data_IF_673370563138
#
_entry.id   IF_673370563138
#
_cell.length_a   1.000
_cell.length_b   1.000
_cell.length_c   1.000
_cell.angle_alpha   90.00
_cell.angle_beta   90.00
_cell.angle_gamma   90.00
#
_symmetry.space_group_name_H-M   'P 1'
#
loop_
_entity.id
_entity.type
_entity.pdbx_description
1 polymer ?
#
# COMPACT_ATOMS: atom_id res chain seq x y z
N UNK A 1 49.61 12.77 31.36
CA UNK A 1 48.45 12.64 32.15
C UNK A 1 47.25 13.07 30.87
N UNK A 2 46.56 12.47 30.75
CA UNK A 2 45.32 12.69 29.77
C UNK A 2 44.00 12.43 30.64
N UNK A 3 43.20 13.72 31.02
CA UNK A 3 42.08 13.76 31.59
C UNK A 3 41.37 13.40 30.82
N UNK A 4 40.93 11.67 30.95
CA UNK A 4 39.61 11.66 30.12
C UNK A 4 37.80 12.28 30.42
N UNK A 5 37.58 13.12 29.91
CA UNK A 5 36.92 14.07 30.18
C UNK A 5 35.39 13.26 30.74
N UNK A 6 35.44 12.70 31.52
CA UNK A 6 34.10 12.59 31.66
C UNK A 6 32.71 13.03 31.65
N UNK A 7 32.08 13.08 30.46
CA UNK A 7 30.87 13.55 30.38
C UNK A 7 29.97 13.10 31.90
N UNK A 8 29.11 14.05 32.52
CA UNK A 8 28.64 14.02 33.55
C UNK A 8 27.47 13.33 32.97
N UNK A 9 27.37 11.96 33.88
CA UNK A 9 25.96 11.10 33.85
C UNK A 9 25.01 11.35 33.52
N UNK A 10 24.59 12.97 34.17
CA UNK A 10 23.01 13.03 34.20
C UNK A 10 23.18 14.51 33.12
N UNK A 11 22.80 14.77 32.50
CA UNK A 11 22.04 16.22 31.94
C UNK A 11 21.23 16.98 32.22
N UNK A 12 20.96 18.13 32.58
CA UNK A 12 20.00 19.14 32.90
C UNK A 12 18.93 19.29 31.49
N UNK A 13 18.00 19.20 31.63
CA UNK A 13 16.83 19.24 30.98
C UNK A 13 16.06 20.75 30.81
N UNK A 14 15.68 21.12 32.66
CA UNK A 14 15.30 22.17 32.75
C UNK A 14 14.59 22.16 34.22
N UNK A 15 13.80 23.32 34.60
CA UNK A 15 12.91 23.03 35.70
C UNK A 15 11.50 22.48 35.58
N UNK A 16 11.15 21.48 36.31
CA UNK A 16 10.38 20.56 35.98
C UNK A 16 8.93 21.50 35.46
N UNK A 17 8.10 22.54 36.61
CA UNK A 17 7.12 23.55 36.06
C UNK A 17 7.29 24.02 34.99
N UNK A 18 8.07 24.59 34.19
CA UNK A 18 8.41 25.10 33.35
C UNK A 18 7.93 23.94 32.42
N UNK A 19 8.72 22.95 32.00
CA UNK A 19 8.30 21.63 31.12
C UNK A 19 6.95 21.22 30.96
N UNK A 20 6.61 20.98 32.31
CA UNK A 20 5.01 20.62 32.44
C UNK A 20 3.97 21.51 31.67
N UNK A 21 4.17 23.05 32.02
CA UNK A 21 3.69 23.92 30.92
C UNK A 21 4.07 23.85 29.45
N UNK A 22 4.91 23.76 29.34
CA UNK A 22 5.46 23.79 28.00
C UNK A 22 4.35 22.06 27.37
N UNK A 23 4.60 20.85 27.96
CA UNK A 23 3.65 19.61 27.72
C UNK A 23 2.66 20.14 27.67
N UNK A 24 1.57 20.70 28.09
CA UNK A 24 0.23 20.76 28.69
C UNK A 24 -0.03 21.00 27.10
N UNK A 25 0.49 21.77 26.00
CA UNK A 25 -0.21 21.95 25.14
C UNK A 25 -0.34 20.79 23.77
N UNK A 26 0.75 20.26 23.87
CA UNK A 26 1.37 18.79 22.88
C UNK A 26 1.30 17.28 23.45
N UNK A 27 1.76 17.59 24.84
CA UNK A 27 2.69 16.32 25.79
C UNK A 27 3.24 15.93 24.82
N UNK A 28 4.71 16.57 24.03
CA UNK A 28 5.24 15.75 23.27
C UNK A 28 6.42 17.18 23.13
N UNK A 29 8.09 16.97 23.02
CA UNK A 29 8.88 17.63 23.24
C UNK A 29 9.76 17.17 22.33
N UNK A 30 10.48 17.44 21.33
CA UNK A 30 12.09 16.94 21.25
C UNK A 30 13.13 17.67 21.28
N UNK A 31 13.78 17.03 22.04
CA UNK A 31 15.03 17.47 22.58
C UNK A 31 16.41 16.71 21.80
N UNK A 32 17.86 17.29 21.43
CA UNK A 32 18.70 16.87 20.87
C UNK A 32 20.02 16.76 22.01
N UNK A 33 20.44 15.58 22.36
CA UNK A 33 21.94 15.50 22.80
C UNK A 33 22.41 14.79 21.99
N UNK A 34 23.88 15.38 21.93
CA UNK A 34 25.03 15.01 20.81
C UNK A 34 24.47 13.77 19.63
N UNK A 35 23.53 14.67 19.12
CA UNK A 35 23.07 14.10 18.02
C UNK A 35 21.93 13.18 17.95
N UNK A 36 21.68 12.65 19.29
CA UNK A 36 20.36 11.68 19.53
C UNK A 36 19.64 12.75 19.51
N UNK A 37 18.20 12.31 19.25
CA UNK A 37 17.42 12.80 19.11
C UNK A 37 16.49 12.17 20.58
N UNK A 38 15.77 12.89 21.18
CA UNK A 38 14.57 12.10 22.14
C UNK A 38 13.91 13.28 22.17
N UNK A 39 12.69 12.01 22.69
CA UNK A 39 11.00 12.49 22.82
C UNK A 39 10.70 12.75 24.20
N UNK A 40 10.48 13.91 24.93
CA UNK A 40 10.27 14.23 26.26
C UNK A 40 8.82 14.08 26.27
N UNK A 41 8.16 13.41 27.06
CA UNK A 41 6.67 13.47 27.54
C UNK A 41 6.16 13.77 28.95
N UNK A 42 5.20 14.25 29.19
CA UNK A 42 4.63 14.21 30.76
C UNK A 42 2.98 13.68 30.58
N UNK A 43 2.98 12.64 31.30
CA UNK A 43 1.34 12.17 31.51
C UNK A 43 1.35 12.04 32.71
N UNK A 44 0.47 12.42 33.07
CA UNK A 44 -0.43 11.48 34.86
C UNK A 44 0.70 11.81 35.82
N UNK A 45 1.06 12.67 35.99
CA UNK A 45 2.08 13.01 37.04
C UNK A 45 3.87 12.36 36.67
N UNK A 46 3.66 11.89 35.56
CA UNK A 46 5.27 11.57 35.46
C UNK A 46 5.57 11.59 33.71
N UNK A 47 6.98 12.21 34.04
CA UNK A 47 7.82 12.19 32.73
C UNK A 47 8.35 10.79 32.54
N UNK A 48 8.46 10.85 30.65
CA UNK A 48 9.23 9.79 30.14
C UNK A 48 10.06 10.24 28.76
N UNK A 49 11.06 9.99 28.86
CA UNK A 49 11.79 9.89 27.44
C UNK A 49 12.22 8.72 26.96
N UNK A 50 11.74 9.13 25.52
CA UNK A 50 12.11 7.61 24.28
C UNK A 50 12.92 8.62 23.18
N UNK A 51 14.16 7.53 22.80
CA UNK A 51 14.19 7.64 21.56
C UNK A 51 13.28 7.80 20.17
N UNK A 52 13.45 9.43 19.98
CA UNK A 52 12.78 10.46 19.00
C UNK A 52 12.33 9.08 17.26
N UNK A 53 13.04 8.46 17.54
CA UNK A 53 12.81 7.21 16.18
C UNK A 53 12.17 6.19 16.70
N UNK A 54 10.70 6.17 16.16
CA UNK A 54 9.96 4.54 16.23
C UNK A 54 10.70 3.83 15.67
N UNK A 55 10.18 2.75 16.58
CA UNK A 55 10.68 1.13 16.33
C UNK A 55 10.50 0.26 14.86
N UNK A 56 9.16 1.08 14.20
CA UNK A 56 9.02 0.41 13.11
C UNK A 56 10.19 0.84 11.96
N UNK A 57 9.90 2.16 11.52
CA UNK A 57 10.12 2.61 10.31
C UNK A 57 11.21 3.78 10.38
N UNK A 58 11.27 4.46 11.57
CA UNK A 58 11.91 5.58 12.56
C UNK A 58 11.33 6.76 12.09
N UNK A 59 9.82 6.53 12.23
CA UNK A 59 9.14 7.91 12.15
C UNK A 59 9.37 8.65 13.43
N UNK A 60 9.25 10.54 13.19
CA UNK A 60 9.64 10.71 14.33
C UNK A 60 8.81 11.14 15.36
N UNK A 61 8.51 10.42 16.48
CA UNK A 61 7.69 10.57 17.57
C UNK A 61 7.34 11.67 18.23
N UNK A 62 8.18 12.30 18.35
CA UNK A 62 8.45 14.11 18.66
C UNK A 62 6.98 14.49 18.00
N UNK A 63 6.98 14.09 16.67
CA UNK A 63 5.33 14.58 15.90
C UNK A 63 4.43 13.99 15.37
N UNK A 64 4.47 12.88 16.74
CA UNK A 64 3.24 12.21 16.95
C UNK A 64 2.36 12.43 17.81
N UNK A 65 1.11 11.62 18.56
CA UNK A 65 0.26 11.88 19.76
C UNK A 65 0.48 11.27 20.87
N UNK A 66 0.45 12.35 21.51
CA UNK A 66 0.48 11.03 23.41
C UNK A 66 -1.16 10.82 23.80
N UNK A 67 -1.57 9.67 23.87
CA UNK A 67 -2.78 9.81 24.40
C UNK A 67 -2.55 8.29 25.03
N UNK A 68 -3.56 8.17 26.10
CA UNK A 68 -3.48 7.39 27.43
C UNK A 68 -2.33 6.94 28.14
N UNK A 69 -1.27 7.59 28.38
CA UNK A 69 -0.03 7.45 28.47
C UNK A 69 0.84 6.64 27.30
N UNK A 70 0.63 6.49 25.85
CA UNK A 70 1.13 6.13 25.04
C UNK A 70 1.56 6.93 23.65
N UNK A 71 2.78 7.19 23.12
CA UNK A 71 3.31 7.42 22.14
C UNK A 71 2.53 7.10 21.06
N UNK A 72 2.06 7.60 20.41
CA UNK A 72 0.98 6.92 18.83
C UNK A 72 2.29 7.96 17.97
N UNK A 73 2.78 6.90 16.99
CA UNK A 73 3.76 7.50 15.83
C UNK A 73 2.87 7.98 14.78
N UNK A 74 3.52 9.24 14.22
CA UNK A 74 3.03 9.67 13.24
C UNK A 74 2.76 9.14 11.79
N UNK A 75 3.31 8.07 11.55
CA UNK A 75 3.50 7.79 10.29
C UNK A 75 2.92 6.82 10.04
N UNK A 76 2.57 5.23 11.32
CA UNK A 76 1.64 4.03 11.01
C UNK A 76 1.13 4.28 12.25
N UNK A 77 0.66 5.28 13.34
CA UNK A 77 -0.32 5.27 14.20
C UNK A 77 0.43 3.88 15.27
N UNK A 78 1.20 3.63 15.25
CA UNK A 78 1.76 2.45 16.19
C UNK A 78 2.09 3.09 17.82
N UNK A 79 1.34 2.21 18.85
CA UNK A 79 1.64 3.37 19.88
C UNK A 79 2.48 2.09 21.05
N UNK A 80 3.67 3.05 21.21
CA UNK A 80 4.65 3.00 22.55
C UNK A 80 4.07 3.78 24.22
N UNK A 81 4.27 2.81 24.81
CA UNK A 81 4.17 3.05 26.37
C UNK A 81 5.36 4.44 26.41
N UNK A 82 4.63 5.69 26.63
CA UNK A 82 5.64 6.74 27.15
C UNK A 82 6.67 6.53 27.60
N UNK A 83 6.84 5.81 28.96
CA UNK A 83 7.44 5.74 30.44
C UNK A 83 8.47 4.28 29.55
N UNK A 84 8.14 3.39 29.21
CA UNK A 84 8.92 1.89 29.37
C UNK A 84 9.55 2.17 27.87
N UNK A 85 8.64 2.50 26.52
CA UNK A 85 9.26 2.16 25.12
C UNK A 85 8.53 1.00 24.98
N UNK A 86 7.83 0.24 25.63
CA UNK A 86 7.21 -0.88 25.42
C UNK A 86 6.28 -0.48 23.94
N UNK A 87 6.22 -1.61 22.93
CA UNK A 87 5.28 -1.31 21.89
C UNK A 87 3.41 -1.87 22.44
N UNK A 88 2.49 -1.32 22.02
CA UNK A 88 1.32 -1.99 23.10
C UNK A 88 0.63 -2.96 21.96
N UNK A 89 0.54 -4.27 22.34
CA UNK A 89 0.38 -5.38 21.53
C UNK A 89 -0.97 -5.01 20.18
N UNK A 90 -1.84 -4.88 20.80
CA UNK A 90 -3.18 -4.13 19.75
C UNK A 90 -3.04 -2.93 18.86
N UNK A 91 -1.90 -2.23 18.84
CA UNK A 91 -1.73 -1.10 17.87
C UNK A 91 -0.39 -1.43 17.54
N UNK A 92 0.72 -2.53 17.79
CA UNK A 92 1.81 -2.84 17.05
C UNK A 92 1.46 -3.93 16.12
N UNK A 93 2.33 -4.58 15.38
CA UNK A 93 2.30 -5.26 14.42
C UNK A 93 1.91 -6.14 14.52
N UNK A 94 0.70 -6.67 14.13
CA UNK A 94 -0.41 -7.69 14.19
C UNK A 94 0.39 -9.13 13.42
N UNK A 95 1.25 -9.09 12.62
CA UNK A 95 2.53 -9.98 12.03
C UNK A 95 3.34 -10.44 12.83
N UNK A 96 3.59 -9.31 14.15
CA UNK A 96 4.51 -9.67 15.26
C UNK A 96 4.24 -10.75 16.30
N UNK A 97 5.57 -11.30 16.25
CA UNK A 97 5.60 -12.48 17.48
C UNK A 97 6.06 -11.67 18.83
N UNK A 98 7.01 -10.47 18.79
CA UNK A 98 7.08 -9.74 19.22
C UNK A 98 7.42 -8.17 18.84
N UNK A 99 6.20 -7.38 19.52
CA UNK A 99 6.14 -5.77 19.09
C UNK A 99 7.40 -4.54 19.42
N UNK A 100 8.18 -5.18 20.36
CA UNK A 100 9.63 -4.67 20.88
C UNK A 100 9.59 -3.47 21.64
N UNK A 101 10.22 -2.47 21.63
CA UNK A 101 10.36 -1.38 21.86
C UNK A 101 11.21 -0.25 21.64
N UNK A 102 10.84 0.88 21.82
CA UNK A 102 11.60 2.40 21.40
C UNK A 102 13.00 1.94 22.96
N UNK A 103 13.94 2.85 22.54
CA UNK A 103 15.00 3.11 24.00
C UNK A 103 14.38 4.12 24.38
N UNK A 104 14.72 4.09 25.86
CA UNK A 104 14.67 5.02 26.75
C UNK A 104 15.57 5.12 27.92
N UNK A 105 15.57 6.38 27.70
CA UNK A 105 16.58 7.07 28.94
C UNK A 105 15.98 7.84 30.32
N UNK A 106 17.17 7.35 31.32
CA UNK A 106 16.87 7.31 32.91
C UNK A 106 16.74 8.93 33.15
N UNK A 107 15.62 8.97 33.72
CA UNK A 107 15.50 10.51 34.33
C UNK A 107 15.37 10.90 35.80
N UNK A 108 15.87 11.68 36.29
CA UNK A 108 15.34 12.34 37.92
C UNK A 108 15.49 13.60 38.30
N UNK A 109 14.88 13.97 39.02
CA UNK A 109 14.28 15.06 40.09
C UNK A 109 15.09 15.31 40.85
N UNK A 110 15.44 16.79 40.75
CA UNK A 110 16.38 17.10 42.07
C UNK A 110 16.35 18.48 42.30
N UNK A 111 15.99 19.12 43.30
CA UNK A 111 15.67 20.33 43.58
C UNK A 111 14.64 20.99 42.90
N UNK A 112 13.72 20.38 42.29
CA UNK A 112 12.42 20.73 40.83
C UNK A 112 13.01 21.04 40.13
N UNK A 113 14.59 20.28 39.13
CA UNK A 113 14.75 20.71 38.26
C UNK A 113 14.91 18.68 37.46
N UNK A 114 14.45 18.69 36.27
CA UNK A 114 14.94 17.68 35.33
C UNK A 114 16.32 17.13 35.17
N UNK A 115 16.26 15.94 35.02
CA UNK A 115 17.76 15.29 34.73
C UNK A 115 17.44 13.86 33.77
N UNK A 116 18.41 14.37 32.59
CA UNK A 116 18.15 13.18 31.83
C UNK A 116 19.68 12.61 31.53
N UNK A 117 19.33 10.34 32.15
CA UNK A 117 21.19 10.17 31.42
C UNK A 117 20.87 9.68 30.04
N UNK A 118 21.67 10.51 29.14
CA UNK A 118 22.71 9.66 27.76
C UNK A 118 22.72 8.62 27.50
N UNK A 119 24.16 8.69 28.05
CA UNK A 119 24.76 7.09 28.59
C UNK A 119 23.39 5.91 28.64
N UNK A 120 22.92 6.29 29.80
CA UNK A 120 21.86 5.03 30.31
C UNK A 120 20.95 4.74 29.31
N UNK A 121 20.95 5.09 28.26
CA UNK A 121 19.46 4.47 26.93
C UNK A 121 19.40 2.98 27.23
N UNK A 122 18.70 2.40 27.05
CA UNK A 122 17.72 1.09 27.04
C UNK A 122 18.80 0.50 25.67
N UNK A 123 18.46 -1.00 25.52
CA UNK A 123 18.69 -1.61 24.27
C UNK A 123 17.86 -1.22 23.31
N UNK A 124 18.09 -0.97 22.39
CA UNK A 124 16.35 -1.02 21.01
C UNK A 124 16.09 -2.21 20.98
N UNK A 125 14.64 -2.97 21.21
CA UNK A 125 14.25 -4.58 20.80
C UNK A 125 13.51 -4.23 20.26
N UNK A 126 14.16 -4.82 18.63
CA UNK A 126 13.85 -4.59 17.43
C UNK A 126 11.97 -5.99 17.49
N UNK A 127 11.27 -5.32 16.99
CA UNK A 127 9.82 -6.65 16.45
C UNK A 127 10.20 -7.66 15.89
N UNK A 128 9.64 -8.82 15.83
CA UNK A 128 10.42 -9.83 15.51
C UNK A 128 9.03 -10.51 14.46
N UNK A 129 8.79 -9.65 13.12
CA UNK A 129 7.71 -10.23 12.21
C UNK A 129 7.83 -12.03 11.66
N UNK A 130 6.42 -12.53 11.71
CA UNK A 130 5.61 -13.60 11.26
C UNK A 130 6.09 -13.62 10.05
N UNK A 131 7.28 -13.82 9.12
CA UNK A 131 7.70 -13.91 7.71
C UNK A 131 6.40 -14.75 7.08
N UNK A 132 6.43 -15.38 7.06
CA UNK A 132 5.62 -16.64 6.66
C UNK A 132 4.60 -15.86 5.93
N UNK A 133 3.66 -14.87 7.12
CA UNK A 133 2.22 -14.29 6.54
C UNK A 133 2.48 -14.06 5.25
N UNK A 134 3.24 -12.82 4.18
CA UNK A 134 2.96 -13.10 3.28
C UNK A 134 4.67 -12.94 2.75
N UNK A 135 4.62 -14.01 1.99
CA UNK A 135 6.09 -13.63 0.58
C UNK A 135 5.96 -12.66 -0.18
N UNK A 136 5.37 -11.78 -0.31
CA UNK A 136 5.03 -10.45 -0.85
C UNK A 136 6.64 -9.81 -1.59
N UNK A 137 7.22 -10.27 -0.47
CA UNK A 137 9.02 -9.18 -0.27
C UNK A 137 9.72 -9.90 -1.58
N UNK A 138 9.61 -11.48 -1.72
CA UNK A 138 10.83 -11.72 -2.87
C UNK A 138 10.76 -10.99 -4.11
N UNK A 139 12.18 -11.53 -5.00
CA UNK A 139 12.65 -10.95 -6.25
C UNK A 139 11.34 -11.25 -6.95
N UNK A 140 10.71 -10.85 -7.98
CA UNK A 140 9.92 -11.25 -8.96
C UNK A 140 10.88 -12.00 -9.87
N UNK A 141 10.02 -13.75 -9.94
CA UNK A 141 10.85 -14.08 -10.77
C UNK A 141 9.74 -14.79 -11.88
N UNK A 142 9.60 -14.77 -12.88
CA UNK A 142 8.70 -15.40 -14.00
C UNK A 142 9.07 -16.90 -13.93
N UNK A 143 7.99 -17.85 -13.59
CA UNK A 143 7.87 -19.31 -13.30
C UNK A 143 7.86 -20.27 -14.67
N UNK A 144 8.69 -21.00 -15.23
CA UNK A 144 8.61 -21.64 -16.65
C UNK A 144 6.69 -22.17 -16.59
N UNK A 145 6.63 -21.95 -18.18
CA UNK A 145 5.24 -22.67 -18.06
C UNK A 145 4.30 -21.53 -18.77
N UNK A 146 2.79 -22.07 -19.42
CA UNK A 146 2.20 -21.47 -19.83
C UNK A 146 1.85 -19.64 -19.25
N UNK A 147 1.81 -18.94 -20.37
CA UNK A 147 1.30 -17.47 -19.90
C UNK A 147 0.08 -17.57 -19.20
N UNK A 148 0.43 -16.33 -17.97
CA UNK A 148 -0.75 -16.63 -17.20
C UNK A 148 -1.34 -15.01 -17.42
N UNK A 149 -2.83 -15.39 -17.61
CA UNK A 149 -3.70 -14.35 -17.81
C UNK A 149 -4.39 -14.08 -16.57
N UNK A 150 -3.97 -12.65 -15.77
CA UNK A 150 -4.94 -11.95 -14.56
C UNK A 150 -6.08 -11.00 -15.26
N UNK A 151 -7.22 -11.47 -15.32
CA UNK A 151 -8.17 -10.73 -14.88
C UNK A 151 -8.19 -9.61 -13.89
N UNK A 152 -8.69 -8.45 -14.07
CA UNK A 152 -9.13 -8.00 -12.71
C UNK A 152 -10.37 -7.06 -12.92
N UNK A 153 -11.54 -7.54 -12.30
CA UNK A 153 -12.64 -6.76 -12.34
C UNK A 153 -12.74 -5.76 -11.03
N UNK A 154 -12.83 -4.85 -11.21
CA UNK A 154 -13.10 -3.06 -10.88
C UNK A 154 -14.93 -2.70 -10.59
N UNK A 155 -15.95 -3.30 -11.45
CA UNK A 155 -17.47 -3.28 -10.61
C UNK A 155 -17.49 -3.31 -9.21
N UNK A 156 -18.30 -2.18 -8.65
CA UNK A 156 -18.64 -2.31 -7.27
C UNK A 156 -19.98 -2.96 -7.42
N UNK A 157 -20.52 -3.76 -7.50
CA UNK A 157 -21.78 -4.01 -7.75
C UNK A 157 -22.18 -4.78 -6.45
N UNK A 158 -23.56 -4.35 -6.34
CA UNK A 158 -24.18 -5.19 -4.69
C UNK A 158 -24.44 -6.56 -4.61
N UNK A 159 -23.35 -7.08 -3.67
CA UNK A 159 -23.42 -8.91 -3.70
C UNK A 159 -24.77 -9.02 -3.12
N UNK A 160 -25.94 -8.55 -2.92
CA UNK A 160 -27.09 -8.83 -2.15
C UNK A 160 -27.87 -8.80 -3.45
N UNK A 161 -28.24 -7.82 -4.22
CA UNK A 161 -28.46 -7.56 -5.66
C UNK A 161 -27.54 -7.61 -6.70
N UNK A 162 -27.69 -8.46 -7.53
CA UNK A 162 -26.73 -9.04 -8.60
C UNK A 162 -27.41 -8.28 -9.54
N UNK A 163 -27.05 -7.69 -10.20
CA UNK A 163 -26.89 -7.08 -11.52
C UNK A 163 -26.04 -7.35 -12.47
N UNK A 164 -26.60 -7.41 -13.70
CA UNK A 164 -25.31 -7.87 -15.14
C UNK A 164 -24.70 -6.78 -15.50
N UNK A 165 -23.08 -7.15 -15.56
CA UNK A 165 -22.31 -6.02 -15.61
C UNK A 165 -21.91 -6.14 -16.62
N UNK A 166 -21.99 -5.30 -17.78
CA UNK A 166 -20.84 -5.17 -19.12
C UNK A 166 -19.30 -5.20 -19.16
N UNK A 167 -19.05 -4.63 -18.01
CA UNK A 167 -17.47 -4.66 -18.29
C UNK A 167 -16.87 -5.87 -17.59
N UNK A 168 -17.42 -6.37 -17.07
CA UNK A 168 -17.32 -8.00 -16.22
C UNK A 168 -17.45 -9.47 -16.76
N UNK A 169 -19.09 -8.93 -17.69
CA UNK A 169 -19.04 -10.20 -18.87
C UNK A 169 -18.15 -9.97 -20.17
N UNK A 170 -17.86 -8.85 -20.34
CA UNK A 170 -17.10 -9.01 -21.59
C UNK A 170 -15.70 -9.42 -21.03
N UNK A 171 -15.16 -9.06 -19.58
CA UNK A 171 -13.28 -9.70 -19.28
C UNK A 171 -13.88 -10.94 -18.87
N UNK A 172 -14.75 -11.87 -18.36
CA UNK A 172 -15.29 -13.36 -17.83
C UNK A 172 -15.46 -14.20 -19.42
N UNK A 173 -16.46 -13.77 -20.24
CA UNK A 173 -16.25 -14.61 -21.69
C UNK A 173 -14.99 -14.35 -22.22
N UNK A 174 -13.85 -13.30 -22.54
CA UNK A 174 -12.95 -13.77 -22.72
C UNK A 174 -11.71 -14.01 -22.56
N UNK A 175 -11.90 -13.98 -20.99
CA UNK A 175 -10.82 -15.06 -20.60
C UNK A 175 -11.28 -16.61 -20.23
N UNK A 176 -12.56 -16.47 -20.48
CA UNK A 176 -12.82 -18.18 -20.66
C UNK A 176 -12.57 -18.68 -22.28
N UNK A 177 -12.95 -17.59 -23.20
CA UNK A 177 -12.65 -18.13 -24.64
C UNK A 177 -10.73 -17.88 -24.98
N UNK A 178 -9.74 -17.43 -23.87
CA UNK A 178 -8.64 -17.22 -23.91
C UNK A 178 -7.92 -18.85 -23.56
N UNK A 179 -8.86 -19.47 -22.50
CA UNK A 179 -7.96 -20.77 -21.82
C UNK A 179 -8.69 -21.53 -22.80
N UNK A 180 -9.85 -21.60 -23.57
CA UNK A 180 -10.38 -22.82 -24.57
C UNK A 180 -9.46 -22.62 -25.32
N UNK A 181 -9.01 -21.67 -26.45
CA UNK A 181 -8.54 -21.61 -27.40
C UNK A 181 -6.98 -20.98 -27.54
N UNK A 182 -6.10 -20.81 -26.52
CA UNK A 182 -4.99 -20.28 -26.28
C UNK A 182 -4.45 -21.05 -25.37
N UNK A 183 -2.72 -21.55 -25.28
CA UNK A 183 -2.58 -22.40 -24.32
C UNK A 183 -1.90 -21.34 -23.51
N UNK A 184 -2.78 -20.89 -22.56
CA UNK A 184 -2.71 -19.81 -21.17
C UNK A 184 -3.38 -20.84 -20.47
N UNK A 185 -2.85 -20.03 -19.06
CA UNK A 185 -3.51 -20.09 -17.60
C UNK A 185 -4.15 -18.75 -17.43
N UNK A 186 -5.75 -18.80 -17.31
CA UNK A 186 -6.33 -17.96 -16.91
C UNK A 186 -6.59 -17.47 -15.44
N UNK A 187 -6.98 -16.51 -15.06
CA UNK A 187 -7.62 -16.27 -13.61
C UNK A 187 -8.12 -14.55 -13.03
N UNK A 188 -9.53 -14.81 -12.78
CA UNK A 188 -10.26 -13.81 -12.20
C UNK A 188 -10.34 -13.50 -10.75
N UNK A 189 -9.95 -12.16 -10.71
CA UNK A 189 -10.24 -11.62 -9.43
C UNK A 189 -10.87 -10.35 -9.41
N UNK A 190 -12.17 -10.22 -8.63
CA UNK A 190 -13.35 -9.68 -8.79
C UNK A 190 -12.77 -8.52 -7.50
N UNK A 191 -12.53 -7.08 -7.33
CA UNK A 191 -12.27 -6.25 -6.69
C UNK A 191 -13.16 -5.91 -5.47
N UNK A 192 -14.84 -6.45 -5.97
CA UNK A 192 -15.45 -6.19 -5.14
C UNK A 192 -15.77 -7.72 -3.95
N UNK A 193 -15.22 -8.35 -4.58
CA UNK A 193 -14.85 -9.75 -3.81
C UNK A 193 -14.07 -9.61 -2.60
N UNK A 194 -13.09 -8.57 -2.59
CA UNK A 194 -11.59 -8.91 -1.30
C UNK A 194 -11.90 -7.62 -0.24
N UNK A 195 -11.63 -7.74 0.57
CA UNK A 195 -11.61 -7.08 1.97
C UNK A 195 -10.51 -6.59 1.98
N UNK A 196 -10.28 -4.63 1.69
CA UNK A 196 -8.96 -4.45 1.36
C UNK A 196 -9.70 -2.65 2.12
N UNK A 197 -8.45 -1.69 2.48
CA UNK A 197 -8.36 -0.55 2.77
C UNK A 197 -8.43 0.31 1.75
N UNK A 198 -8.66 1.24 1.97
CA UNK A 198 -8.20 3.04 1.48
C UNK A 198 -6.96 2.97 1.35
N UNK A 199 -6.14 3.46 0.21
CA UNK A 199 -4.49 4.28 0.39
C UNK A 199 -4.89 4.88 1.77
N UNK A 200 -4.03 5.33 2.53
CA UNK A 200 -4.04 6.82 3.86
C UNK A 200 -3.12 7.59 3.35
N UNK A 201 -2.42 7.72 2.13
CA UNK A 201 -1.63 8.25 2.57
C UNK A 201 0.09 8.22 3.24
N UNK A 202 0.30 7.38 2.81
CA UNK A 202 1.60 7.17 3.84
C UNK A 202 2.53 8.08 3.40
N UNK A 203 2.80 7.73 1.86
CA UNK A 203 3.82 8.56 1.65
C UNK A 203 3.81 10.06 1.51
N UNK A 204 2.47 10.66 1.46
CA UNK A 204 2.90 12.04 2.09
C UNK A 204 2.70 12.21 3.29
N UNK A 205 3.16 11.72 3.94
CA UNK A 205 4.17 11.66 5.39
C UNK A 205 5.24 11.55 5.28
N UNK A 206 5.56 10.81 4.89
CA UNK A 206 6.92 10.22 4.34
C UNK A 206 7.47 9.37 3.58
N UNK A 207 8.27 9.54 2.48
CA UNK A 207 8.24 8.67 1.56
C UNK A 207 9.16 7.11 2.11
N UNK A 208 9.87 7.20 3.34
CA UNK A 208 9.79 6.02 4.11
C UNK A 208 8.67 5.25 4.80
N UNK A 209 7.50 5.99 4.80
CA UNK A 209 6.12 5.58 5.75
C UNK A 209 5.46 4.70 4.41
N UNK A 210 5.86 4.76 2.83
CA UNK A 210 4.94 3.73 2.27
C UNK A 210 5.75 2.83 1.76
N UNK A 211 6.08 1.56 1.86
CA UNK A 211 6.92 0.75 1.87
C UNK A 211 6.06 -0.42 0.57
N UNK A 212 6.89 -1.46 0.35
CA UNK A 212 6.81 -2.52 -0.39
C UNK A 212 7.35 -3.75 0.67
N UNK A 213 6.53 -4.72 0.74
CA UNK A 213 4.91 -4.88 0.54
C UNK A 213 4.43 -3.58 1.16
N UNK A 214 2.96 -3.09 0.72
CA UNK A 214 2.26 -1.89 1.50
C UNK A 214 1.99 -2.01 2.75
N UNK A 215 2.54 -0.79 3.43
CA UNK A 215 2.20 -0.54 4.86
C UNK A 215 1.34 -0.98 5.35
N UNK A 216 0.05 -0.84 4.85
CA UNK A 216 -0.91 -1.13 5.21
C UNK A 216 -1.32 -3.08 5.64
N UNK A 217 -1.22 -3.17 4.12
CA UNK A 217 -1.33 -4.77 4.40
C UNK A 217 -0.58 -5.51 5.37
N UNK A 218 1.02 -4.62 5.48
CA UNK A 218 1.67 -5.21 6.73
C UNK A 218 0.96 -5.34 8.09
N UNK A 219 0.38 -4.45 8.25
CA UNK A 219 -0.28 -3.66 9.44
C UNK A 219 -2.03 -4.23 9.61
N UNK A 220 -2.39 -5.23 8.40
CA UNK A 220 -3.48 -5.68 8.52
C UNK A 220 -3.36 -6.92 7.42
N UNK A 221 -3.12 -8.30 8.40
CA UNK A 221 -2.93 -9.11 7.84
C UNK A 221 -3.92 -10.07 7.16
N UNK A 222 -5.34 -9.55 7.13
CA UNK A 222 -6.98 -9.93 6.74
C UNK A 222 -7.10 -8.79 5.30
N UNK A 223 -5.90 -7.91 5.16
CA UNK A 223 -6.36 -7.19 4.01
C UNK A 223 -6.02 -8.17 2.96
N UNK A 224 -6.79 -7.91 1.82
CA UNK A 224 -7.12 -9.36 0.55
C UNK A 224 -6.55 -8.15 -0.59
N UNK A 225 -5.62 -7.10 -0.49
CA UNK A 225 -5.31 -6.45 -1.72
C UNK A 225 -3.51 -7.28 -1.97
N UNK A 226 -3.38 -8.29 -0.67
CA UNK A 226 -2.39 -9.19 -0.93
C UNK A 226 -2.71 -10.08 -2.55
N UNK A 227 -3.62 -10.54 -2.56
CA UNK A 227 -4.46 -11.19 -3.31
C UNK A 227 -3.62 -10.50 -5.02
N UNK A 228 -3.93 -9.42 -5.40
CA UNK A 228 -3.67 -7.88 -6.51
C UNK A 228 -2.21 -7.83 -6.55
N UNK A 229 -1.37 -7.89 -5.02
CA UNK A 229 0.23 -7.77 -5.58
C UNK A 229 0.55 -9.11 -5.50
N UNK A 230 0.27 -10.29 -5.23
CA UNK A 230 0.55 -11.70 -5.35
C UNK A 230 0.46 -12.11 -7.10
N UNK A 231 -0.84 -11.06 -7.46
CA UNK A 231 -1.02 -11.83 -9.23
C UNK A 231 -0.18 -10.83 -9.76
N UNK A 232 -0.21 -9.38 -9.57
CA UNK A 232 0.06 -8.51 -10.81
C UNK A 232 2.18 -8.91 -10.92
N UNK A 233 2.28 -8.87 -9.54
CA UNK A 233 4.19 -8.71 -9.32
C UNK A 233 4.38 -10.07 -10.18
N UNK A 234 3.73 -11.04 -9.37
CA UNK A 234 5.00 -12.32 -9.33
C UNK A 234 4.28 -13.75 -10.03
N UNK A 235 2.72 -13.32 -9.89
CA UNK A 235 2.06 -14.28 -11.05
C UNK A 235 1.63 -14.04 -12.43
N UNK A 236 1.35 -13.37 -12.59
CA UNK A 236 0.67 -12.90 -13.95
C UNK A 236 2.15 -12.55 -15.26
N UNK A 237 1.61 -13.02 -16.53
CA UNK A 237 2.72 -12.31 -17.14
C UNK A 237 1.72 -11.38 -18.19
N UNK A 238 0.01 -11.49 -18.06
CA UNK A 238 -0.76 -10.56 -18.51
C UNK A 238 -1.51 -10.21 -17.78
N UNK A 239 -2.12 -8.89 -17.68
CA UNK A 239 -3.21 -8.18 -16.52
C UNK A 239 -4.26 -7.68 -17.54
N UNK A 240 -5.32 -7.96 -17.58
CA UNK A 240 -6.80 -7.47 -17.91
C UNK A 240 -7.26 -7.13 -17.11
N UNK A 241 -7.13 -5.24 -17.02
CA UNK A 241 -8.26 -4.75 -16.40
C UNK A 241 -9.87 -4.01 -16.29
N UNK A 242 -10.94 -4.81 -16.43
CA UNK A 242 -11.82 -4.43 -16.43
C UNK A 242 -12.66 -3.27 -15.87
N UNK A 243 -13.11 -2.39 -16.29
CA UNK A 243 -13.78 -0.94 -15.19
C UNK A 243 -14.92 -0.59 -15.84
N UNK A 244 -16.70 -0.38 -15.38
CA UNK A 244 -16.98 0.18 -16.06
C UNK A 244 -16.72 2.19 -16.35
N UNK A 245 -17.60 2.88 -16.58
CA UNK A 245 -17.22 3.71 -16.36
C UNK A 245 -18.23 4.70 -15.62
N UNK A 246 -17.95 5.55 -14.69
CA UNK A 246 -18.33 6.36 -13.59
C UNK A 246 -18.00 7.73 -13.33
N UNK A 247 -19.20 8.74 -14.11
CA UNK A 247 -19.07 10.32 -14.24
C UNK A 247 -17.44 10.59 -14.87
N UNK A 248 -17.86 10.11 -16.36
CA UNK A 248 -16.47 9.88 -17.19
C UNK A 248 -15.00 9.23 -16.87
N UNK A 249 -14.99 8.79 -15.70
CA UNK A 249 -13.87 7.99 -14.87
C UNK A 249 -13.69 6.16 -14.47
N UNK A 250 -12.85 5.60 -14.32
CA UNK A 250 -12.73 4.24 -13.76
C UNK A 250 -13.46 4.41 -12.71
N UNK A 251 -13.90 2.84 -12.21
CA UNK A 251 -14.34 2.78 -11.09
C UNK A 251 -14.14 3.09 -9.56
N UNK A 252 -14.69 3.63 -8.75
CA UNK A 252 -13.96 3.90 -7.72
C UNK A 252 -13.21 2.60 -6.88
N UNK A 253 -13.36 1.68 -6.63
CA UNK A 253 -12.93 -0.09 -7.10
C UNK A 253 -11.30 0.08 -7.49
N UNK A 254 -11.56 0.65 -8.73
CA UNK A 254 -10.36 0.72 -9.71
C UNK A 254 -9.17 1.57 -9.00
N UNK A 255 -9.50 2.84 -8.47
CA UNK A 255 -8.63 3.87 -8.19
C UNK A 255 -7.89 3.61 -6.17
N UNK A 256 -9.21 2.58 -5.83
CA UNK A 256 -9.15 1.91 -4.32
C UNK A 256 -8.06 1.63 -4.64
N UNK A 257 -7.71 0.44 -5.41
CA UNK A 257 -6.43 -0.37 -6.03
C UNK A 257 -5.03 0.42 -6.30
N UNK A 258 -5.69 1.55 -7.26
CA UNK A 258 -4.74 2.12 -7.95
C UNK A 258 -3.72 2.47 -6.73
N UNK A 259 -4.48 3.35 -5.94
CA UNK A 259 -3.36 4.38 -5.24
C UNK A 259 -2.94 3.06 -4.06
N UNK A 260 -3.27 2.29 -3.94
CA UNK A 260 -2.40 0.93 -2.81
C UNK A 260 -1.65 0.10 -3.72
N UNK A 261 -1.41 0.39 -5.13
CA UNK A 261 0.03 0.17 -6.07
C UNK A 261 0.57 0.85 -6.21
N UNK A 262 0.72 2.52 -5.34
CA UNK A 262 1.82 3.43 -5.36
C UNK A 262 2.97 2.70 -4.57
N UNK A 263 3.07 2.07 -3.75
CA UNK A 263 4.11 0.94 -2.52
C UNK A 263 4.43 0.46 -4.26
N UNK A 264 3.93 -0.21 -4.95
CA UNK A 264 4.78 -1.03 -6.44
C UNK A 264 5.48 0.47 -7.22
N UNK A 265 4.92 1.87 -7.36
CA UNK A 265 5.74 2.78 -7.94
C UNK A 265 6.94 3.48 -7.38
N UNK A 266 6.66 3.38 -6.14
CA UNK A 266 7.86 4.00 -5.31
C UNK A 266 8.92 3.15 -5.24
N UNK A 267 9.29 1.90 -5.28
CA UNK A 267 10.47 0.76 -5.41
C UNK A 267 10.76 1.39 -6.81
N UNK A 268 10.33 1.83 -8.43
CA UNK A 268 11.12 2.68 -8.96
C UNK A 268 11.66 4.10 -8.68
N UNK A 269 10.75 4.75 -7.84
CA UNK A 269 11.25 6.00 -7.60
C UNK A 269 12.64 6.13 -6.34
N UNK A 270 12.75 5.03 -5.38
CA UNK A 270 13.03 5.19 -4.17
C UNK A 270 14.17 4.01 -3.86
N UNK A 271 14.11 2.86 -5.36
CA UNK A 271 14.71 1.85 -4.77
C UNK A 271 15.50 1.51 -5.99
N UNK A 272 15.19 2.04 -6.93
CA UNK A 272 15.90 1.98 -8.36
C UNK A 272 15.46 0.06 -8.93
N UNK A 273 13.98 0.14 -8.29
CA UNK A 273 13.74 -1.72 -8.41
C UNK A 273 12.18 -1.19 -9.02
N UNK A 274 12.81 -1.78 -10.54
CA UNK A 274 10.78 -2.24 -11.37
C UNK A 274 10.76 -3.61 -10.97
N UNK A 275 9.56 -3.36 -10.21
CA UNK A 275 9.01 -5.12 -9.80
C UNK A 275 8.43 -5.73 -10.85
N UNK A 276 7.44 -4.52 -11.76
CA UNK A 276 6.76 -5.15 -13.02
C UNK A 276 7.80 -5.78 -14.06
N UNK A 277 8.16 -6.87 -14.54
CA UNK A 277 8.87 -6.68 -15.37
C UNK A 277 8.32 -7.62 -16.24
N UNK A 278 8.60 -6.97 -17.55
CA UNK A 278 8.20 -7.86 -19.18
C UNK A 278 6.77 -8.19 -19.20
N UNK A 279 5.93 -7.42 -18.31
CA UNK A 279 4.20 -7.55 -18.32
C UNK A 279 3.76 -7.27 -19.33
N UNK A 280 2.18 -7.32 -19.67
CA UNK A 280 1.61 -6.32 -20.32
C UNK A 280 0.39 -6.17 -20.04
N UNK A 281 -0.48 -5.28 -20.34
CA UNK A 281 -1.82 -5.25 -19.43
C UNK A 281 -2.82 -4.79 -21.00
N UNK A 282 -3.97 -4.85 -20.72
CA UNK A 282 -4.76 -5.01 -21.68
C UNK A 282 -6.18 -4.39 -20.56
N UNK A 283 -6.71 -3.36 -21.68
CA UNK A 283 -8.00 -2.86 -20.57
C UNK A 283 -10.04 -3.26 -21.49
N UNK A 284 -10.15 -3.48 -20.64
CA UNK A 284 -11.86 -3.62 -21.04
C UNK A 284 -12.89 -2.65 -20.04
N UNK A 285 -13.40 -1.28 -21.23
CA UNK A 285 -14.38 0.11 -20.50
C UNK A 285 -15.34 0.16 -21.22
N UNK A 286 -16.11 0.03 -20.09
CA UNK A 286 -17.84 0.30 -20.50
C UNK A 286 -18.34 1.12 -19.77
N UNK A 287 -19.25 1.59 -20.27
CA UNK A 287 -20.18 2.91 -20.18
C UNK A 287 -21.67 2.97 -20.60
N UNK A 288 -22.34 3.80 -19.75
CA UNK A 288 -23.42 3.85 -20.83
C UNK A 288 -23.67 4.77 -21.79
N UNK A 289 -22.77 5.66 -21.63
CA UNK A 289 -22.77 7.21 -22.28
C UNK A 289 -21.39 7.37 -23.14
N UNK A 290 -20.33 7.81 -22.28
CA UNK A 290 -19.63 8.55 -23.06
C UNK A 290 -17.86 8.16 -22.39
N UNK A 291 -16.92 8.57 -22.47
CA UNK A 291 -15.33 8.72 -21.96
C UNK A 291 -14.51 7.93 -21.93
N UNK A 292 -14.63 6.76 -22.87
CA UNK A 292 -14.40 5.64 -22.68
C UNK A 292 -12.49 5.62 -23.22
N UNK A 293 -12.11 7.00 -23.79
CA UNK A 293 -10.23 7.09 -24.56
C UNK A 293 -10.14 8.28 -23.42
N UNK A 294 -10.96 8.48 -22.35
CA UNK A 294 -10.19 9.32 -21.31
C UNK A 294 -9.89 8.30 -20.22
N UNK A 295 -10.97 7.44 -19.94
CA UNK A 295 -10.79 6.71 -19.19
C UNK A 295 -9.37 5.58 -19.31
N UNK A 296 -9.25 5.23 -20.58
CA UNK A 296 -8.43 4.15 -21.46
C UNK A 296 -6.92 5.01 -20.97
N UNK A 297 -6.91 6.47 -21.29
CA UNK A 297 -5.78 7.30 -21.08
C UNK A 297 -5.17 7.42 -19.76
N UNK A 298 -5.95 7.44 -18.94
CA UNK A 298 -5.56 7.50 -17.59
C UNK A 298 -5.38 6.63 -17.15
N UNK A 299 -5.79 4.94 -17.71
CA UNK A 299 -5.22 3.85 -16.76
C UNK A 299 -4.25 3.44 -17.41
N UNK A 300 -4.01 3.50 -18.77
CA UNK A 300 -2.48 3.61 -19.38
C UNK A 300 -1.39 4.12 -19.06
N UNK A 301 -1.78 5.51 -18.72
CA UNK A 301 -0.55 6.25 -18.15
C UNK A 301 -0.20 5.61 -16.84
N UNK A 302 -1.38 5.20 -15.83
CA UNK A 302 -1.08 4.28 -14.67
C UNK A 302 0.11 3.15 -14.40
N UNK A 303 -0.35 2.74 -15.41
CA UNK A 303 0.30 1.29 -15.78
C UNK A 303 1.54 1.31 -16.07
N UNK A 304 1.78 2.47 -17.73
CA UNK A 304 2.68 2.74 -17.88
C UNK A 304 4.33 2.96 -16.68
N UNK A 305 3.13 3.65 -15.35
CA UNK A 305 4.83 4.17 -14.82
C UNK A 305 4.74 2.99 -13.63
N UNK A 306 3.53 2.02 -13.78
CA UNK A 306 4.09 0.84 -12.98
C UNK A 306 5.43 -0.27 -13.81
N UNK A 307 5.26 0.21 -15.22
CA UNK A 307 6.00 -0.85 -15.87
C UNK A 307 5.69 -1.85 -16.80
N UNK A 308 4.25 -1.69 -16.95
CA UNK A 308 3.73 -2.54 -17.82
C UNK A 308 3.90 -2.13 -18.86
N UNK A 309 3.78 -2.67 -20.03
CA UNK A 309 3.73 -2.68 -21.74
C UNK A 309 2.45 -2.75 -22.29
N UNK A 310 1.94 -2.17 -23.62
CA UNK A 310 0.81 -2.37 -24.02
C UNK A 310 0.44 -2.62 -25.24
N UNK A 311 0.01 -4.05 -25.91
CA UNK A 311 0.01 -3.70 -26.99
C UNK A 311 -0.80 -2.44 -28.02
N UNK A 312 -0.32 -2.65 -29.17
CA UNK A 312 -1.30 -2.08 -30.17
C UNK A 312 -2.73 -2.32 -29.92
N UNK A 313 -3.86 -1.38 -30.28
CA UNK A 313 -5.00 -1.78 -30.08
C UNK A 313 -4.93 -2.14 -28.38
N UNK A 314 -4.73 -2.11 -27.28
CA UNK A 314 -4.52 -1.62 -26.01
C UNK A 314 -6.17 -2.36 -25.04
N UNK A 315 -6.76 -1.16 -25.66
CA UNK A 315 -8.11 -1.44 -25.11
C UNK A 315 -9.41 -1.67 -25.57
N UNK A 316 -10.11 -2.27 -25.32
CA UNK A 316 -11.80 -2.52 -25.88
C UNK A 316 -12.87 -1.72 -24.65
N UNK A 317 -13.52 -1.05 -25.82
CA UNK A 317 -14.48 0.04 -25.17
C UNK A 317 -16.14 0.05 -25.92
N UNK A 318 -16.74 0.05 -25.30
CA UNK A 318 -18.33 0.09 -25.31
C UNK A 318 -18.82 1.65 -24.34
N UNK A 319 -19.76 2.34 -25.25
CA UNK A 319 -20.98 2.99 -24.89
C UNK A 319 -22.16 3.19 -25.81
N UNK A 320 -23.59 4.01 -25.64
CA UNK A 320 -24.18 3.98 -26.01
C UNK A 320 -24.50 5.26 -27.09
N UNK A 321 -23.42 6.12 -26.39
CA UNK A 321 -22.96 7.75 -27.19
C UNK A 321 -23.73 8.24 -25.80
N UNK A 322 -23.08 10.02 -25.93
CA UNK A 322 -23.57 10.82 -24.76
C UNK A 322 -25.00 10.98 -24.80
N UNK A 323 -25.66 11.27 -26.05
CA UNK A 323 -27.01 11.37 -26.10
C UNK A 323 -28.24 10.40 -25.54
N UNK A 324 -27.38 8.67 -25.36
CA UNK A 324 -28.15 7.72 -24.73
C UNK A 324 -28.60 8.00 -23.55
N UNK A 325 -30.24 7.80 -23.39
CA UNK A 325 -30.51 7.37 -22.21
C UNK A 325 -31.15 6.08 -22.02
N UNK A 326 -30.87 5.61 -22.89
CA UNK A 326 -31.61 3.75 -23.48
C UNK A 326 -30.45 2.50 -22.27
N UNK A 327 -30.69 3.30 -21.29
CA UNK A 327 -29.53 2.14 -20.35
C UNK A 327 -30.17 0.85 -19.91
N UNK A 328 -31.81 0.31 -20.05
CA UNK A 328 -32.15 -0.88 -20.30
C UNK A 328 -31.96 -1.96 -21.16
N UNK A 329 -31.42 -1.39 -22.35
CA UNK A 329 -30.93 -2.09 -23.78
C UNK A 329 -29.53 -2.37 -23.19
N UNK A 330 -28.64 -1.40 -22.83
CA UNK A 330 -27.36 -1.31 -22.65
C UNK A 330 -27.02 -2.72 -22.44
N UNK A 331 -27.15 -3.36 -21.23
CA UNK A 331 -27.09 -4.60 -20.68
C UNK A 331 -27.22 -5.62 -21.56
N UNK A 332 -28.57 -5.56 -22.50
CA UNK A 332 -28.50 -6.37 -23.65
C UNK A 332 -28.00 -6.88 -24.77
N UNK A 333 -27.50 -5.63 -24.97
CA UNK A 333 -26.88 -4.86 -26.01
C UNK A 333 -25.12 -5.55 -26.13
N UNK A 334 -24.44 -5.29 -24.76
CA UNK A 334 -23.46 -6.35 -24.42
C UNK A 334 -23.23 -7.64 -24.42
N UNK A 335 -24.88 -8.49 -23.62
CA UNK A 335 -24.91 -10.04 -23.68
C UNK A 335 -24.85 -10.61 -25.20
N UNK A 336 -25.79 -9.77 -25.82
CA UNK A 336 -25.71 -10.34 -27.09
C UNK A 336 -24.81 -9.92 -28.56
N UNK A 337 -23.80 -9.05 -27.95
CA UNK A 337 -22.58 -8.54 -28.63
C UNK A 337 -21.76 -9.50 -29.55
N UNK A 338 -21.71 -10.75 -30.10
CA UNK A 338 -20.82 -11.11 -31.13
C UNK A 338 -19.57 -10.88 -31.07
N UNK A 339 -19.70 -9.33 -31.46
CA UNK A 339 -18.66 -8.54 -31.76
C UNK A 339 -17.83 -7.93 -30.64
N UNK A 340 -18.43 -7.40 -29.46
CA UNK A 340 -17.37 -6.94 -28.23
C UNK A 340 -17.08 -8.00 -28.02
N UNK A 341 -17.63 -9.29 -26.94
CA UNK A 341 -17.31 -10.69 -27.10
C UNK A 341 -16.12 -10.74 -27.83
N UNK A 342 -16.27 -10.83 -29.26
CA UNK A 342 -14.96 -11.37 -30.07
C UNK A 342 -13.64 -10.18 -30.05
N UNK A 343 -14.04 -8.86 -29.78
CA UNK A 343 -12.81 -8.12 -29.51
C UNK A 343 -12.07 -8.11 -28.46
N UNK A 344 -12.67 -8.39 -27.47
CA UNK A 344 -12.52 -9.05 -26.11
C UNK A 344 -12.04 -10.02 -26.30
N UNK A 345 -11.85 -10.94 -26.96
CA UNK A 345 -10.77 -11.95 -26.86
C UNK A 345 -9.85 -11.59 -27.38
N UNK A 346 -10.25 -10.80 -28.46
CA UNK A 346 -9.11 -10.61 -29.55
C UNK A 346 -7.72 -9.63 -28.79
N UNK A 347 -8.39 -8.79 -27.65
CA UNK A 347 -7.42 -8.18 -26.81
C UNK A 347 -6.57 -9.22 -26.41
N UNK A 348 -7.08 -10.20 -25.49
CA UNK A 348 -6.24 -10.78 -24.72
C UNK A 348 -5.34 -11.23 -25.90
N UNK A 349 -5.97 -11.96 -27.17
CA UNK A 349 -4.45 -12.90 -28.13
C UNK A 349 -3.38 -11.54 -28.02
N UNK A 350 -3.56 -10.63 -28.76
CA UNK A 350 -2.58 -9.23 -28.60
C UNK A 350 -1.75 -9.39 -27.81
N UNK A 351 -1.99 -9.01 -26.48
CA UNK A 351 -1.58 -8.62 -25.21
C UNK A 351 -0.62 -10.28 -24.80
N UNK A 352 -1.16 -11.66 -25.32
CA UNK A 352 -0.75 -12.90 -24.97
C UNK A 352 0.13 -12.82 -26.16
N UNK A 353 0.44 -12.52 -27.36
CA UNK A 353 1.38 -12.43 -27.87
C UNK A 353 2.18 -11.24 -27.99
N UNK A 354 2.50 -10.31 -27.39
CA UNK A 354 3.08 -9.15 -27.29
C UNK A 354 4.26 -9.96 -25.91
N UNK A 355 3.29 -10.91 -25.02
CA UNK A 355 4.12 -11.47 -23.75
C UNK A 355 5.05 -12.53 -24.13
N UNK A 356 4.44 -13.56 -25.13
CA UNK A 356 5.65 -14.44 -25.75
C UNK A 356 7.09 -13.30 -26.18
N UNK A 357 6.66 -12.63 -26.93
CA UNK A 357 7.87 -11.92 -27.58
C UNK A 357 9.40 -11.48 -26.40
N UNK A 358 8.10 -10.69 -25.41
CA UNK A 358 8.62 -10.40 -23.90
C UNK A 358 9.39 -11.19 -23.60
N UNK A 359 8.99 -12.47 -23.69
CA UNK A 359 9.56 -13.60 -22.52
C UNK A 359 10.73 -14.14 -23.19
N UNK A 360 10.40 -14.36 -24.49
CA UNK A 360 11.57 -15.23 -25.78
C UNK A 360 13.19 -14.06 -25.69
N UNK A 361 12.79 -12.85 -25.97
CA UNK A 361 14.00 -11.59 -25.82
C UNK A 361 14.64 -11.65 -24.35
N UNK A 362 14.58 -12.71 -23.17
CA UNK A 362 15.37 -12.68 -22.58
C UNK A 362 16.08 -14.14 -22.30
N UNK A 363 15.67 -14.81 -22.93
CA UNK A 363 16.33 -16.21 -23.31
C UNK A 363 17.16 -15.96 -24.25
#
# INVERSE_FOLDING_TARGET
MNQENTSSEWTLIGKTEDLIRELETRGLKELEFDKKKVVLTYHDGAFGALNNKCNHMGGPLSRGRLKKGCIECPWHYWEFNHKTGESISGSAEPLSSNPGAVPTFPLKIENGQLYISIPGETKRVQAVYNSGIMNLSREPKREAGKIRVLGISTTAMDKNHPRFSTSEELLNSALKTAAENLDVETKLIKLSDLNFRHCEGFYSKSEKACTWPCSITKMDPTDEMSQIYEGMVHWADVVIVSSPIRWGNASSLYYKMAERLNSVQNQITLKDRVLIQNKVVGMIITGGQDNVQSVAGQMLNFFGELGFMAPPFPYVGHSLGWSSEAMEYNMDYVRDSEYLHTQSYELIERTVELSKKLIQAQD
#
